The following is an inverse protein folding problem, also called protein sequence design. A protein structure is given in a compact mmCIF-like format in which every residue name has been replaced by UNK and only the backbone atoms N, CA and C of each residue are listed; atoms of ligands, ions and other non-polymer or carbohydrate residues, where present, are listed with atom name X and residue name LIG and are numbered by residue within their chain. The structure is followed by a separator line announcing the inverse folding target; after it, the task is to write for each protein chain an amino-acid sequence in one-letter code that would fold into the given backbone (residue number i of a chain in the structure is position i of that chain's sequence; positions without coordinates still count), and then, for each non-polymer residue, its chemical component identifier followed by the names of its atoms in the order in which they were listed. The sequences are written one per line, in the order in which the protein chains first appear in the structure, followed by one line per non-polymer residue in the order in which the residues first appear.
data_IF_215098705406
#
_entry.id   IF_215098705406
#
_cell.length_a   1.000
_cell.length_b   1.000
_cell.length_c   1.000
_cell.angle_alpha   90.00
_cell.angle_beta   90.00
_cell.angle_gamma   90.00
#
_symmetry.space_group_name_H-M   'P 1'
#
loop_
_entity.id
_entity.type
_entity.pdbx_description
1 polymer ?
#
# COMPACT_ATOMS: atom_id res chain seq x y z
N UNK A 1 -40.50 -13.44 71.61
CA UNK A 1 -41.35 -12.85 70.39
C UNK A 1 -40.05 -11.14 70.30
N UNK A 2 -39.50 -11.10 69.61
CA UNK A 2 -39.49 -10.85 68.38
C UNK A 2 -38.47 -10.44 67.31
N UNK A 3 -38.96 -11.23 65.85
CA UNK A 3 -38.28 -11.03 64.87
C UNK A 3 -38.51 -9.86 64.44
N UNK A 4 -37.09 -9.80 64.01
CA UNK A 4 -36.86 -8.43 62.33
C UNK A 4 -35.65 -9.20 61.47
N UNK A 5 -36.45 -9.48 60.49
CA UNK A 5 -35.53 -9.72 59.37
C UNK A 5 -35.01 -8.26 58.78
N UNK A 6 -34.16 -8.71 58.31
CA UNK A 6 -33.47 -7.66 57.13
C UNK A 6 -32.05 -8.48 56.45
N UNK A 7 -32.11 -9.26 55.49
CA UNK A 7 -31.60 -9.50 54.77
C UNK A 7 -30.72 -8.35 53.88
N UNK A 8 -29.84 -9.02 53.37
CA UNK A 8 -28.64 -8.50 52.26
C UNK A 8 -28.15 -9.96 52.10
N UNK A 9 -28.16 -9.94 50.37
CA UNK A 9 -27.30 -11.29 49.51
C UNK A 9 -26.44 -10.49 49.48
N UNK A 10 -25.03 -11.53 49.47
CA UNK A 10 -23.73 -10.99 49.15
C UNK A 10 -23.62 -12.09 47.51
N UNK A 11 -24.00 -11.19 46.92
CA UNK A 11 -23.76 -11.35 45.36
C UNK A 11 -22.45 -11.49 45.24
N UNK A 12 -21.91 -12.59 44.56
CA UNK A 12 -20.71 -13.22 43.90
C UNK A 12 -20.88 -12.43 43.12
N UNK A 13 -19.85 -11.33 42.45
CA UNK A 13 -19.45 -10.58 41.24
C UNK A 13 -18.38 -10.98 40.36
N UNK A 14 -18.07 -12.12 39.99
CA UNK A 14 -16.76 -12.50 39.09
C UNK A 14 -17.22 -11.37 37.98
N UNK A 15 -16.61 -10.38 38.11
CA UNK A 15 -16.28 -9.10 37.08
C UNK A 15 -14.46 -8.89 36.60
N UNK A 16 -14.38 -10.28 35.64
CA UNK A 16 -12.70 -9.91 35.24
C UNK A 16 -13.02 -8.29 34.34
N UNK A 17 -13.23 -7.29 34.81
CA UNK A 17 -12.34 -5.43 34.26
C UNK A 17 -11.46 -6.05 33.33
N UNK A 18 -11.44 -6.51 32.66
CA UNK A 18 -10.29 -5.63 31.57
C UNK A 18 -10.10 -4.39 31.68
N UNK A 19 -9.18 -4.27 32.98
CA UNK A 19 -9.13 -2.48 32.89
C UNK A 19 -8.16 -2.52 31.54
N UNK A 20 -8.71 -2.16 30.98
CA UNK A 20 -7.81 -1.40 29.32
C UNK A 20 -7.25 0.18 30.30
N UNK A 21 -6.01 0.40 30.23
CA UNK A 21 -5.37 1.67 30.48
C UNK A 21 -6.21 2.95 29.77
N UNK A 22 -6.44 4.04 30.07
CA UNK A 22 -7.21 4.84 29.47
C UNK A 22 -6.19 5.31 28.53
N UNK A 23 -6.81 6.32 27.61
CA UNK A 23 -6.86 5.78 26.52
C UNK A 23 -5.05 6.95 26.29
N UNK A 24 -5.00 7.50 27.13
CA UNK A 24 -3.79 8.60 27.51
C UNK A 24 -2.78 7.90 28.03
N UNK A 25 -2.96 6.96 28.78
CA UNK A 25 -1.80 5.41 29.38
C UNK A 25 -1.27 5.01 28.59
N UNK A 26 -2.43 4.39 27.17
CA UNK A 26 -1.75 3.48 26.18
C UNK A 26 -1.56 4.68 25.06
N UNK A 27 -1.43 5.78 24.90
CA UNK A 27 -1.08 6.95 24.01
C UNK A 27 0.55 7.13 24.34
N UNK A 28 0.25 7.14 25.83
CA UNK A 28 1.90 7.71 26.71
C UNK A 28 2.31 6.12 26.47
N UNK A 29 1.84 5.06 26.56
CA UNK A 29 2.98 3.86 26.28
C UNK A 29 3.26 3.74 25.13
N UNK A 30 2.38 3.69 24.32
CA UNK A 30 2.61 4.12 22.66
C UNK A 30 3.97 5.05 22.14
N UNK A 31 3.75 5.88 23.28
CA UNK A 31 4.65 7.07 23.10
C UNK A 31 6.21 7.02 23.80
N UNK A 32 6.48 6.19 24.82
CA UNK A 32 7.27 5.54 25.53
C UNK A 32 7.78 4.42 24.52
N UNK A 33 7.18 3.59 23.92
CA UNK A 33 7.91 2.33 22.98
C UNK A 33 8.40 3.20 21.79
N UNK A 34 7.70 4.42 21.10
CA UNK A 34 8.62 4.75 20.02
C UNK A 34 9.68 5.72 20.28
N UNK A 35 10.02 5.75 21.31
CA UNK A 35 10.97 6.26 22.37
C UNK A 35 12.28 5.50 22.15
N UNK A 36 11.67 4.03 22.27
CA UNK A 36 12.82 3.14 21.66
C UNK A 36 13.36 2.57 20.25
N UNK A 37 12.26 2.97 19.44
CA UNK A 37 12.69 2.23 18.18
C UNK A 37 13.53 3.60 17.25
N UNK A 38 14.03 4.10 18.05
CA UNK A 38 15.36 4.76 17.46
C UNK A 38 15.86 3.54 17.13
N UNK A 39 16.19 2.94 16.33
CA UNK A 39 16.73 1.72 15.76
C UNK A 39 18.06 1.83 15.35
N UNK A 40 19.33 2.91 16.04
CA UNK A 40 20.15 3.13 15.88
C UNK A 40 21.02 3.76 17.48
N UNK A 41 20.27 4.10 18.09
CA UNK A 41 21.03 5.04 19.37
C UNK A 41 21.07 6.59 18.71
N UNK A 42 20.06 6.83 17.87
CA UNK A 42 20.46 8.18 17.12
C UNK A 42 19.62 8.87 17.84
N UNK A 43 19.89 10.53 17.99
CA UNK A 43 19.23 11.59 19.29
C UNK A 43 17.66 12.07 18.38
N UNK A 44 16.99 11.93 19.42
CA UNK A 44 15.76 12.67 18.42
C UNK A 44 15.53 13.97 17.71
N UNK A 45 17.15 14.58 17.49
CA UNK A 45 17.00 15.61 16.65
C UNK A 45 17.65 15.13 15.38
N UNK A 46 18.07 14.10 15.27
CA UNK A 46 18.48 13.59 14.52
C UNK A 46 17.82 12.72 13.89
N UNK A 47 17.04 11.77 14.15
CA UNK A 47 15.73 11.59 14.16
C UNK A 47 14.63 12.30 13.25
N UNK A 48 14.23 13.15 13.61
CA UNK A 48 13.30 15.01 13.01
C UNK A 48 14.11 15.11 12.00
N UNK A 49 15.76 15.34 11.79
CA UNK A 49 16.17 15.82 10.65
C UNK A 49 16.30 14.91 9.44
N UNK A 50 16.41 13.63 9.57
CA UNK A 50 16.52 13.05 8.95
C UNK A 50 15.33 12.86 8.24
N UNK A 51 14.08 12.56 8.81
CA UNK A 51 12.42 12.86 8.63
C UNK A 51 12.35 13.87 7.54
N UNK A 52 12.66 14.96 8.11
CA UNK A 52 12.55 16.07 7.54
C UNK A 52 13.39 16.22 6.11
N UNK A 53 14.78 15.96 6.08
CA UNK A 53 15.41 15.77 4.84
C UNK A 53 14.45 14.85 4.20
N UNK A 54 14.23 13.46 4.26
CA UNK A 54 13.25 12.60 3.63
C UNK A 54 12.55 13.21 2.76
N UNK A 55 11.17 14.07 3.27
CA UNK A 55 9.88 14.18 3.50
C UNK A 55 10.37 15.23 2.14
N UNK A 56 11.20 16.15 2.12
CA UNK A 56 11.99 17.10 1.36
C UNK A 56 12.36 16.76 0.12
N UNK A 57 12.82 15.49 0.18
CA UNK A 57 13.63 14.85 -0.98
C UNK A 57 12.75 13.72 -1.50
N UNK A 58 11.49 13.96 -1.43
CA UNK A 58 10.56 13.37 -2.05
C UNK A 58 10.11 11.76 -1.71
N UNK A 59 11.51 11.20 -0.81
CA UNK A 59 11.53 9.95 -0.53
C UNK A 59 10.06 9.15 0.22
N UNK A 60 9.94 7.90 -0.01
CA UNK A 60 8.68 7.71 0.72
C UNK A 60 9.22 7.37 2.36
N UNK A 61 8.59 7.75 3.08
CA UNK A 61 8.66 7.82 4.47
C UNK A 61 8.08 6.54 4.87
N UNK A 62 7.80 5.76 5.95
CA UNK A 62 7.62 5.00 6.75
C UNK A 62 6.03 5.57 7.74
N UNK A 63 5.66 4.26 7.74
CA UNK A 63 3.96 5.00 8.73
C UNK A 63 4.97 5.61 10.06
N UNK A 64 5.57 4.83 10.28
CA UNK A 64 6.09 5.22 11.90
C UNK A 64 6.69 7.07 11.39
N UNK A 65 7.48 7.02 10.45
CA UNK A 65 7.80 8.52 10.13
C UNK A 65 6.94 9.37 9.88
N UNK A 66 6.04 8.85 8.89
CA UNK A 66 4.70 9.75 8.55
C UNK A 66 4.07 10.32 9.53
N UNK A 67 3.96 9.25 11.03
CA UNK A 67 2.84 9.50 12.26
C UNK A 67 3.79 10.82 13.21
N UNK A 68 5.24 10.61 13.00
CA UNK A 68 6.06 11.40 13.54
C UNK A 68 5.88 13.27 13.21
N UNK A 69 5.51 13.12 11.10
CA UNK A 69 5.35 14.61 10.84
C UNK A 69 3.95 14.56 11.42
N UNK A 70 2.65 13.76 11.55
CA UNK A 70 1.71 14.37 11.61
C UNK A 70 1.64 15.26 13.01
N UNK A 71 2.85 14.43 13.43
CA UNK A 71 2.66 15.00 15.20
C UNK A 71 3.29 16.71 15.22
N UNK A 72 4.76 16.59 14.28
CA UNK A 72 5.26 17.37 14.44
C UNK A 72 5.46 18.85 13.72
N UNK A 73 4.84 18.91 12.36
CA UNK A 73 4.33 19.76 11.46
C UNK A 73 3.09 18.66 10.33
N UNK A 74 1.63 19.47 10.72
CA UNK A 74 1.11 18.62 10.09
C UNK A 74 0.57 19.38 8.63
N UNK A 75 1.29 20.69 8.24
CA UNK A 75 1.44 21.06 6.90
C UNK A 75 2.01 20.29 6.16
N UNK A 76 3.41 19.91 6.49
CA UNK A 76 4.35 19.48 5.99
C UNK A 76 3.96 17.83 5.75
N UNK A 77 3.40 17.23 6.72
CA UNK A 77 2.57 15.81 6.89
C UNK A 77 1.36 15.88 4.93
N UNK A 78 0.40 17.09 5.14
CA UNK A 78 -0.07 16.96 4.35
C UNK A 78 0.29 17.27 2.68
N UNK A 79 1.19 17.67 2.40
CA UNK A 79 1.98 18.31 1.31
C UNK A 79 2.77 16.99 0.88
N UNK A 80 3.40 15.73 2.12
CA UNK A 80 3.89 14.61 1.70
C UNK A 80 2.72 13.00 1.62
N UNK A 81 1.74 13.31 2.05
CA UNK A 81 0.98 12.49 1.87
C UNK A 81 0.37 12.63 0.51
N UNK A 82 -0.05 13.70 -0.07
CA UNK A 82 -0.47 14.22 -1.37
C UNK A 82 0.50 13.52 -2.27
N UNK A 83 2.11 13.62 -2.41
CA UNK A 83 2.99 13.31 -3.22
C UNK A 83 3.21 12.33 -3.20
N UNK A 84 2.85 11.05 -1.72
CA UNK A 84 3.01 9.75 -1.38
C UNK A 84 1.61 9.02 -2.73
N UNK A 85 0.67 9.74 -2.75
CA UNK A 85 -0.49 9.24 -3.05
C UNK A 85 -0.01 9.03 -4.59
N UNK A 86 0.50 10.28 -5.16
CA UNK A 86 0.81 10.43 -6.76
C UNK A 86 2.07 9.48 -7.00
N UNK A 87 2.87 9.11 -6.04
CA UNK A 87 4.08 8.67 -5.92
C UNK A 87 3.27 7.27 -6.52
N UNK A 88 2.30 6.41 -5.45
CA UNK A 88 2.12 5.22 -5.65
C UNK A 88 0.92 5.12 -6.90
N UNK A 89 0.69 5.87 -7.42
CA UNK A 89 -0.13 5.69 -8.42
C UNK A 89 0.98 5.36 -9.64
N UNK A 90 1.71 6.33 -9.85
CA UNK A 90 2.94 6.00 -10.67
C UNK A 90 3.47 4.90 -10.49
N UNK A 91 3.84 4.14 -9.82
CA UNK A 91 4.25 2.96 -9.19
C UNK A 91 3.82 1.86 -9.65
N UNK A 92 2.30 1.77 -9.14
CA UNK A 92 1.17 0.99 -9.83
C UNK A 92 1.37 0.95 -11.49
N UNK A 93 1.22 2.10 -12.22
CA UNK A 93 1.45 2.36 -13.42
C UNK A 93 2.29 1.45 -14.45
N UNK A 94 3.76 2.01 -13.55
CA UNK A 94 4.80 1.04 -14.14
C UNK A 94 5.05 -0.12 -13.94
N UNK A 95 4.40 -1.11 -12.93
CA UNK A 95 4.44 -2.29 -12.77
C UNK A 95 3.97 -2.85 -14.09
N UNK A 96 2.85 -2.32 -14.52
CA UNK A 96 1.88 -2.53 -16.20
C UNK A 96 2.58 -2.40 -17.43
N UNK A 97 4.10 -1.94 -17.21
CA UNK A 97 4.41 -0.95 -18.40
C UNK A 97 5.24 -2.12 -19.11
N UNK A 98 5.21 -2.39 -20.55
CA UNK A 98 5.51 -3.52 -21.36
C UNK A 98 6.59 -3.45 -22.00
N UNK A 99 6.93 -1.96 -22.37
CA UNK A 99 8.52 -1.16 -22.59
C UNK A 99 8.81 -0.05 -21.55
N UNK A 100 10.55 0.01 -21.77
CA UNK A 100 10.83 1.35 -21.65
C UNK A 100 10.64 2.38 -21.73
N UNK A 101 9.83 2.75 -23.42
CA UNK A 101 9.26 3.86 -23.76
C UNK A 101 7.85 4.39 -23.10
N UNK A 102 6.94 3.35 -22.97
CA UNK A 102 5.65 3.09 -22.25
C UNK A 102 5.87 3.80 -20.58
N UNK A 103 6.84 3.10 -19.97
CA UNK A 103 7.33 3.59 -18.61
C UNK A 103 7.66 4.86 -18.63
N UNK A 104 8.46 5.59 -19.41
CA UNK A 104 8.77 6.94 -19.93
C UNK A 104 7.91 8.21 -20.26
N UNK A 105 6.87 7.31 -21.18
CA UNK A 105 5.56 8.28 -21.42
C UNK A 105 4.83 7.78 -19.78
N UNK A 106 4.52 6.73 -19.40
CA UNK A 106 3.76 7.37 -18.15
C UNK A 106 4.29 7.94 -17.10
N UNK A 107 5.72 8.17 -16.93
CA UNK A 107 5.94 9.37 -16.15
C UNK A 107 6.17 10.78 -16.47
N UNK A 108 6.35 10.63 -17.75
CA UNK A 108 5.87 12.42 -18.52
C UNK A 108 4.28 12.54 -18.04
N UNK A 109 3.35 11.95 -18.55
CA UNK A 109 1.69 12.10 -18.29
C UNK A 109 1.84 12.86 -16.94
N UNK A 110 2.44 11.72 -15.59
CA UNK A 110 2.28 11.95 -14.56
C UNK A 110 2.43 12.88 -13.94
N UNK A 111 3.85 13.54 -14.83
CA UNK A 111 4.81 15.03 -13.82
C UNK A 111 3.82 16.34 -14.51
N UNK A 112 2.94 16.06 -16.54
CA UNK A 112 2.15 17.12 -17.07
C UNK A 112 1.02 16.77 -16.36
N UNK A 113 0.62 15.80 -15.51
CA UNK A 113 -0.81 15.80 -15.05
C UNK A 113 -0.78 16.94 -13.77
N UNK A 114 0.08 17.30 -13.41
CA UNK A 114 0.13 18.10 -12.03
C UNK A 114 0.03 19.78 -12.44
N UNK A 115 -0.54 20.31 -12.16
CA UNK A 115 -0.61 21.90 -12.56
C UNK A 115 0.25 22.79 -12.08
N UNK A 116 0.98 23.33 -13.08
CA UNK A 116 2.27 24.75 -12.82
C UNK A 116 1.69 25.37 -11.85
N UNK A 117 0.64 25.60 -11.08
CA UNK A 117 -0.07 26.69 -10.03
C UNK A 117 0.24 25.77 -8.86
N UNK A 118 0.53 24.60 -8.47
CA UNK A 118 0.31 23.78 -7.54
C UNK A 118 1.59 23.97 -6.97
N UNK A 119 1.13 24.47 -5.36
CA UNK A 119 1.96 25.24 -4.63
C UNK A 119 2.63 23.36 -3.55
N UNK A 120 2.59 22.38 -4.31
CA UNK A 120 3.50 21.35 -3.86
C UNK A 120 3.73 21.01 -4.97
N UNK A 121 3.53 21.24 -6.38
CA UNK A 121 4.62 20.74 -7.44
C UNK A 121 5.91 20.28 -7.19
N UNK A 122 6.64 20.77 -6.92
CA UNK A 122 7.92 20.67 -6.72
C UNK A 122 8.35 19.33 -6.00
N UNK A 123 7.64 19.32 -4.84
CA UNK A 123 7.40 18.02 -3.66
C UNK A 123 7.32 17.00 -4.77
N UNK A 124 5.79 17.55 -5.05
CA UNK A 124 5.08 15.87 -6.35
C UNK A 124 6.01 15.72 -7.11
N UNK A 125 6.89 16.52 -7.97
CA UNK A 125 7.45 16.29 -9.07
C UNK A 125 8.83 15.14 -8.22
N UNK A 126 9.41 15.74 -7.46
CA UNK A 126 10.79 15.08 -6.70
C UNK A 126 10.29 13.54 -6.32
N UNK A 127 8.85 13.48 -5.41
CA UNK A 127 8.57 12.14 -5.48
C UNK A 127 8.05 11.19 -6.94
N UNK A 128 8.28 11.35 -7.75
CA UNK A 128 7.86 10.50 -8.80
C UNK A 128 8.93 10.34 -9.58
N UNK A 129 10.04 11.93 -9.61
CA UNK A 129 11.49 11.19 -10.13
C UNK A 129 11.87 9.99 -9.36
N UNK A 130 11.58 10.67 -8.16
CA UNK A 130 12.98 9.56 -7.10
C UNK A 130 12.07 7.97 -7.23
N UNK A 131 10.57 7.88 -7.69
CA UNK A 131 9.78 6.36 -7.61
C UNK A 131 10.51 5.62 -8.86
N UNK A 132 10.46 7.19 -10.12
CA UNK A 132 10.63 6.46 -11.52
C UNK A 132 12.31 5.96 -11.32
N UNK A 133 13.43 7.14 -10.58
CA UNK A 133 14.94 6.36 -10.23
C UNK A 133 15.03 4.88 -9.90
N UNK A 134 14.14 4.91 -8.98
CA UNK A 134 14.08 3.32 -7.92
C UNK A 134 13.46 2.46 -8.85
N UNK A 135 12.31 2.68 -9.98
CA UNK A 135 11.85 1.57 -11.09
C UNK A 135 12.73 1.15 -11.81
N UNK A 136 13.98 2.47 -12.81
CA UNK A 136 15.31 1.80 -13.38
C UNK A 136 16.14 1.42 -13.12
N UNK A 137 16.30 1.70 -11.63
CA UNK A 137 17.43 0.86 -11.01
C UNK A 137 16.89 -0.88 -10.36
N UNK A 138 15.54 -1.03 -10.38
CA UNK A 138 15.23 -1.84 -10.48
C UNK A 138 15.45 -3.28 -11.48
N UNK A 139 15.30 -4.29 -11.63
CA UNK A 139 15.43 -5.88 -12.73
C UNK A 139 14.39 -5.16 -13.46
N UNK A 140 13.37 -4.82 -12.89
CA UNK A 140 11.96 -5.67 -13.91
C UNK A 140 12.18 -4.32 -15.08
N UNK A 141 12.90 -2.93 -14.69
CA UNK A 141 12.81 -2.28 -16.09
C UNK A 141 14.36 -2.94 -17.05
N UNK A 142 15.17 -3.36 -16.45
CA UNK A 142 16.03 -3.93 -17.07
C UNK A 142 15.50 -5.23 -17.94
N UNK A 143 14.60 -5.92 -17.63
CA UNK A 143 13.92 -7.03 -18.20
C UNK A 143 12.73 -6.06 -19.28
N UNK A 144 12.51 -5.00 -19.55
CA UNK A 144 11.79 -4.09 -20.52
C UNK A 144 12.53 -4.58 -22.04
N UNK A 145 11.56 -4.26 -22.93
CA UNK A 145 12.52 -4.07 -23.91
C UNK A 145 12.22 -2.60 -24.05
N UNK A 146 12.92 -2.09 -25.39
CA UNK A 146 12.96 -0.55 -25.63
C UNK A 146 11.53 0.22 -26.32
N UNK A 147 11.12 -0.74 -26.71
CA UNK A 147 10.09 -0.38 -27.42
C UNK A 147 9.07 -1.87 -27.13
N UNK A 148 7.40 -1.53 -27.06
CA UNK A 148 6.38 -3.09 -27.27
C UNK A 148 6.62 -3.35 -28.91
N UNK A 149 7.43 -5.15 -28.58
CA UNK A 149 7.41 -5.66 -29.36
C UNK A 149 5.42 -5.94 -29.56
N UNK A 150 5.26 -5.26 -31.00
CA UNK A 150 4.17 -5.24 -31.58
C UNK A 150 4.01 -7.31 -31.55
N UNK A 151 3.10 -7.76 -30.90
CA UNK A 151 2.97 -9.48 -31.10
C UNK A 151 4.12 -10.30 -31.03
N UNK A 152 4.21 -10.59 -29.77
CA UNK A 152 4.06 -11.66 -28.73
C UNK A 152 3.41 -11.92 -27.73
N UNK A 153 2.00 -11.60 -27.79
CA UNK A 153 0.93 -12.30 -26.69
C UNK A 153 1.46 -14.13 -27.34
N UNK A 154 2.31 -13.92 -26.26
CA UNK A 154 2.53 -15.75 -25.40
C UNK A 154 0.95 -15.84 -25.57
N UNK A 155 1.12 -17.20 -26.49
CA UNK A 155 -0.23 -17.90 -26.47
C UNK A 155 -0.73 -18.67 -25.07
N UNK A 156 -1.13 -18.22 -23.69
CA UNK A 156 -1.15 -18.43 -22.85
C UNK A 156 -2.45 -18.08 -22.74
N UNK A 157 -3.59 -19.07 -23.39
CA UNK A 157 -4.63 -19.29 -23.31
C UNK A 157 -5.39 -18.85 -22.32
N UNK A 158 -6.09 -17.66 -22.96
CA UNK A 158 -7.40 -17.23 -22.10
C UNK A 158 -8.51 -17.95 -23.14
N UNK A 159 -8.80 -19.12 -22.99
CA UNK A 159 -9.89 -19.70 -22.83
C UNK A 159 -11.11 -19.28 -22.54
N UNK A 160 -11.67 -18.35 -23.61
CA UNK A 160 -13.29 -17.86 -23.17
C UNK A 160 -13.83 -18.94 -22.61
N UNK A 161 -13.94 -18.79 -20.91
CA UNK A 161 -15.53 -19.51 -20.66
C UNK A 161 -16.56 -18.99 -20.56
N UNK A 162 -17.48 -19.47 -21.73
CA UNK A 162 -18.88 -18.76 -21.94
C UNK A 162 -19.38 -19.53 -20.87
N UNK A 163 -20.10 -18.39 -19.94
CA UNK A 163 -20.73 -19.17 -18.78
C UNK A 163 -22.35 -18.91 -19.48
N UNK A 164 -22.57 -20.61 -19.37
CA UNK A 164 -24.34 -20.62 -19.30
C UNK A 164 -24.66 -21.18 -18.08
N UNK A 165 -25.66 -20.14 -17.73
CA UNK A 165 -26.93 -20.21 -16.93
C UNK A 165 -27.93 -21.18 -16.68
N UNK A 166 -28.03 -22.22 -16.20
CA UNK A 166 -29.18 -23.06 -15.91
C UNK A 166 -30.30 -23.19 -14.98
N UNK A 167 -31.20 -23.33 -15.27
CA UNK A 167 -32.42 -22.87 -14.48
C UNK A 167 -32.45 -23.79 -12.79
N UNK A 168 -31.69 -24.11 -12.40
CA UNK A 168 -31.21 -25.41 -11.66
C UNK A 168 -29.78 -25.04 -10.73
N UNK A 169 -29.43 -23.99 -10.85
CA UNK A 169 -28.30 -23.38 -10.18
C UNK A 169 -26.56 -23.85 -10.03
N UNK A 170 -26.32 -25.02 -10.91
CA UNK A 170 -24.76 -25.27 -11.08
C UNK A 170 -24.44 -25.43 -12.07
N UNK A 171 -23.39 -25.14 -12.12
CA UNK A 171 -22.13 -24.88 -13.26
C UNK A 171 -21.82 -25.83 -13.61
N UNK A 172 -21.51 -26.46 -14.93
CA UNK A 172 -20.26 -27.63 -15.60
C UNK A 172 -19.82 -26.66 -16.27
N UNK A 173 -18.54 -27.05 -16.16
CA UNK A 173 -17.43 -26.21 -17.24
C UNK A 173 -16.94 -27.40 -18.22
N UNK A 174 -17.46 -27.56 -19.35
CA UNK A 174 -16.74 -28.32 -20.50
C UNK A 174 -15.57 -27.82 -21.07
N UNK A 175 -14.52 -27.95 -21.36
CA UNK A 175 -13.40 -27.60 -21.80
C UNK A 175 -13.39 -28.88 -22.41
N UNK A 176 -13.21 -28.25 -23.90
CA UNK A 176 -13.15 -29.30 -25.01
C UNK A 176 -12.01 -29.13 -25.55
N UNK A 177 -11.43 -30.34 -24.95
CA UNK A 177 -9.97 -31.13 -25.45
C UNK A 177 -10.18 -31.26 -26.87
N UNK A 178 -9.45 -30.72 -27.72
CA UNK A 178 -9.50 -31.37 -29.10
C UNK A 178 -8.99 -32.32 -28.94
N UNK A 179 -9.49 -33.49 -29.63
CA UNK A 179 -9.58 -34.83 -30.02
C UNK A 179 -8.57 -34.56 -31.40
N UNK A 180 -7.06 -34.92 -30.96
CA UNK A 180 -6.13 -35.26 -31.73
C UNK A 180 -6.95 -36.57 -32.19
N UNK A 181 -7.18 -36.85 -33.58
CA UNK A 181 -7.52 -37.69 -34.53
C UNK A 181 -6.09 -38.81 -34.75
N UNK A 182 -6.11 -39.98 -33.65
CA UNK A 182 -5.36 -41.12 -33.31
C UNK A 182 -6.27 -42.14 -34.63
N UNK A 183 -5.65 -42.24 -35.45
CA UNK A 183 -5.37 -43.32 -36.67
C UNK A 183 -4.81 -44.47 -36.14
N UNK A 184 -5.65 -45.33 -35.63
CA UNK A 184 -5.05 -47.32 -35.53
C UNK A 184 -5.30 -47.56 -36.33
N UNK A 185 -4.61 -48.16 -37.54
CA UNK A 185 -4.47 -49.00 -38.29
C UNK A 185 -4.16 -50.26 -37.99
N UNK A 186 -4.98 -51.38 -38.07
CA UNK A 186 -4.36 -52.23 -38.46
C UNK A 186 -5.09 -53.80 -37.93
#
# INVERSE_FOLDING_TARGET
MNLMLNGKENGWKSGKEEYKAPIEQQLMEYVRGMKEEGTRGETKEAYASRIYAKARSGQRLTPDEMSFLARTNPELYRKVLRAQMMRRELENRLKHCRSKKEAQEAFMAAVESISEKDPDRDMIIQALNQAFREFKESGAYQELPEEEEEGKEGQAGRKKAELYLNENGYQELYIEEGKEVFEAGA
#
